data_IF_128966289393
#
_entry.id   IF_128966289393
#
_cell.length_a   1.000
_cell.length_b   1.000
_cell.length_c   1.000
_cell.angle_alpha   90.00
_cell.angle_beta   90.00
_cell.angle_gamma   90.00
#
_symmetry.space_group_name_H-M   'P 1'
#
loop_
_entity.id
_entity.type
_entity.pdbx_description
1 polymer ?
#
# COMPACT_ATOMS: atom_id res chain seq x y z
N UNK A 1 -7.32 -31.06 -22.30
CA UNK A 1 -6.13 -30.70 -21.30
C UNK A 1 -6.35 -29.30 -21.69
N UNK A 2 -6.61 -28.52 -20.01
CA UNK A 2 -7.08 -27.02 -20.33
C UNK A 2 -5.95 -26.10 -19.45
N UNK A 3 -4.82 -25.59 -20.09
CA UNK A 3 -4.01 -24.78 -19.35
C UNK A 3 -4.44 -23.54 -19.29
N UNK A 4 -4.03 -23.11 -17.78
CA UNK A 4 -4.63 -22.24 -16.63
C UNK A 4 -3.55 -21.32 -16.13
N UNK A 5 -3.30 -19.99 -16.37
CA UNK A 5 -2.66 -19.25 -15.89
C UNK A 5 -3.32 -18.50 -14.57
N UNK A 6 -2.96 -18.40 -13.45
CA UNK A 6 -3.25 -17.43 -11.84
C UNK A 6 -2.31 -16.84 -11.75
N UNK A 7 -2.69 -15.53 -11.92
CA UNK A 7 -1.94 -14.31 -11.10
C UNK A 7 -2.49 -13.68 -10.28
N UNK A 8 -1.24 -13.00 -9.22
CA UNK A 8 -1.51 -12.94 -7.96
C UNK A 8 -0.82 -12.02 -7.47
N UNK A 9 -1.35 -11.21 -6.25
CA UNK A 9 -0.27 -10.70 -5.23
C UNK A 9 -0.66 -10.82 -3.69
N UNK A 10 0.08 -11.58 -3.26
CA UNK A 10 0.12 -12.45 -1.81
C UNK A 10 0.12 -11.18 -0.67
N UNK A 11 0.59 -9.52 -1.06
CA UNK A 11 1.03 -8.67 -0.39
C UNK A 11 -0.71 -8.05 -0.48
N UNK A 12 -1.45 -8.39 -1.24
CA UNK A 12 -2.91 -7.58 -1.72
C UNK A 12 -3.98 -8.18 -0.83
N UNK A 13 -3.65 -9.10 0.37
CA UNK A 13 -4.73 -10.03 0.58
C UNK A 13 -5.96 -9.12 1.77
N UNK A 14 -6.74 -8.01 1.38
CA UNK A 14 -6.95 -7.50 1.91
C UNK A 14 -8.66 -7.78 2.70
N UNK A 15 -9.35 -8.44 1.54
CA UNK A 15 -10.22 -9.36 2.02
C UNK A 15 -10.05 -10.71 2.00
N UNK A 16 -10.92 -11.44 2.39
CA UNK A 16 -11.63 -12.82 3.00
C UNK A 16 -12.56 -13.03 2.07
N UNK A 17 -12.34 -13.71 0.88
CA UNK A 17 -13.49 -14.13 -0.13
C UNK A 17 -14.06 -15.10 -0.18
N UNK A 18 -13.34 -16.19 0.80
CA UNK A 18 -14.42 -17.71 1.17
C UNK A 18 -14.09 -17.41 2.62
N UNK A 19 -15.10 -17.90 3.19
CA UNK A 19 -15.36 -18.27 4.64
C UNK A 19 -15.62 -19.15 4.71
N UNK A 20 -15.06 -19.88 3.82
CA UNK A 20 -14.98 -21.84 4.15
C UNK A 20 -14.17 -22.36 5.13
N UNK A 21 -14.43 -23.03 5.87
CA UNK A 21 -13.83 -24.11 6.80
C UNK A 21 -12.96 -24.67 6.56
N UNK A 22 -12.88 -25.03 5.47
CA UNK A 22 -12.15 -26.30 4.92
C UNK A 22 -10.45 -26.28 4.84
N UNK A 23 -10.23 -24.58 4.54
CA UNK A 23 -9.02 -24.35 3.61
C UNK A 23 -8.59 -23.16 4.64
N UNK A 24 -9.18 -22.57 5.81
CA UNK A 24 -8.78 -21.73 7.03
C UNK A 24 -7.23 -21.41 6.70
N UNK A 25 -6.10 -22.36 6.88
CA UNK A 25 -4.98 -21.97 7.05
C UNK A 25 -4.68 -21.19 5.92
N UNK A 26 -5.05 -21.17 4.63
CA UNK A 26 -4.21 -20.95 3.21
C UNK A 26 -5.05 -19.23 3.17
N UNK A 27 -5.81 -18.89 4.01
CA UNK A 27 -6.39 -17.32 3.61
C UNK A 27 -5.38 -16.37 3.70
N UNK A 28 -5.75 -15.53 3.02
CA UNK A 28 -4.74 -13.66 2.36
C UNK A 28 -3.87 -14.14 1.67
N UNK A 29 -2.37 -14.23 2.34
CA UNK A 29 -1.03 -13.92 2.46
C UNK A 29 -0.66 -15.14 1.83
N UNK A 30 -0.89 -16.09 2.95
CA UNK A 30 -1.02 -17.72 2.64
C UNK A 30 -1.24 -18.36 1.79
N UNK A 31 -2.32 -18.08 0.94
CA UNK A 31 -3.08 -18.46 -0.36
C UNK A 31 -1.48 -19.31 -1.14
N UNK A 32 -0.30 -18.53 -0.94
CA UNK A 32 1.03 -19.09 -1.67
C UNK A 32 1.31 -20.62 -1.27
N UNK A 33 1.02 -20.49 0.31
CA UNK A 33 2.03 -22.28 0.63
C UNK A 33 0.13 -23.23 0.08
N UNK A 34 0.02 -22.77 -0.40
CA UNK A 34 -1.74 -23.60 -0.66
C UNK A 34 -1.05 -24.21 -2.56
N UNK A 35 -0.32 -23.06 -3.12
CA UNK A 35 0.44 -23.65 -4.46
C UNK A 35 1.47 -24.57 -4.25
N UNK A 36 2.23 -24.00 -3.36
CA UNK A 36 3.97 -25.03 -2.52
C UNK A 36 3.30 -26.02 -2.05
N UNK A 37 2.13 -26.82 -2.07
CA UNK A 37 1.80 -27.74 -0.91
C UNK A 37 0.72 -28.37 -2.20
N UNK A 38 0.43 -27.89 -3.70
CA UNK A 38 -0.25 -29.06 -4.22
C UNK A 38 0.93 -29.42 -5.29
N UNK A 39 1.31 -30.80 -5.23
CA UNK A 39 2.06 -31.59 -5.98
C UNK A 39 1.43 -32.13 -7.73
N UNK A 40 2.50 -31.72 -8.34
CA UNK A 40 2.45 -32.10 -9.77
C UNK A 40 1.62 -31.31 -11.04
N UNK A 41 2.14 -30.51 -12.26
CA UNK A 41 1.68 -29.96 -12.54
C UNK A 41 1.55 -28.73 -12.52
N UNK A 42 2.46 -27.83 -11.40
CA UNK A 42 2.01 -26.16 -11.50
C UNK A 42 3.99 -26.00 -11.49
N UNK A 43 3.58 -25.09 -12.29
CA UNK A 43 4.69 -24.21 -12.45
C UNK A 43 4.25 -22.61 -11.76
N UNK A 44 5.30 -22.69 -10.65
CA UNK A 44 5.30 -21.28 -10.01
C UNK A 44 6.54 -20.46 -10.37
N UNK A 45 6.34 -19.17 -11.01
CA UNK A 45 6.61 -17.96 -11.42
C UNK A 45 6.50 -16.65 -10.10
N UNK A 46 7.78 -16.81 -9.50
CA UNK A 46 7.96 -15.66 -8.73
C UNK A 46 8.79 -14.25 -8.64
N UNK A 47 9.32 -14.48 -10.25
CA UNK A 47 10.79 -13.56 -10.73
C UNK A 47 10.56 -12.80 -12.24
N UNK A 48 9.00 -13.31 -13.06
CA UNK A 48 9.37 -12.56 -14.05
C UNK A 48 8.29 -10.82 -14.30
N UNK A 49 8.03 -10.22 -13.16
CA UNK A 49 6.55 -9.51 -12.85
C UNK A 49 7.49 -8.48 -11.56
N UNK A 50 8.71 -8.69 -11.12
CA UNK A 50 9.14 -8.03 -10.53
C UNK A 50 9.90 -6.52 -10.88
N UNK A 51 9.41 -6.03 -11.68
CA UNK A 51 9.69 -4.64 -12.31
C UNK A 51 8.35 -3.90 -12.45
N UNK A 52 8.31 -2.55 -11.03
CA UNK A 52 7.80 -1.77 -11.27
C UNK A 52 7.70 -0.62 -12.03
N UNK A 53 6.97 -0.13 -13.19
CA UNK A 53 6.68 0.48 -14.20
C UNK A 53 5.87 2.15 -13.96
N UNK A 54 5.13 1.59 -12.55
CA UNK A 54 3.63 2.46 -12.13
C UNK A 54 4.07 4.01 -11.48
N UNK A 55 5.03 3.50 -9.90
CA UNK A 55 5.15 4.07 -9.27
C UNK A 55 6.52 4.88 -8.95
N UNK A 56 6.67 6.14 -8.79
CA UNK A 56 7.45 6.23 -7.79
C UNK A 56 8.33 5.46 -6.64
N UNK A 57 9.74 5.49 -7.33
CA UNK A 57 11.15 4.19 -6.70
C UNK A 57 10.96 4.28 -4.96
N UNK A 58 10.78 5.60 -4.24
CA UNK A 58 10.02 6.08 -2.85
C UNK A 58 9.20 4.87 -2.50
N UNK A 59 8.01 5.47 -2.93
CA UNK A 59 6.72 4.53 -3.12
C UNK A 59 7.21 3.14 -2.80
N UNK A 60 7.41 2.30 -4.11
CA UNK A 60 7.85 1.05 -4.41
C UNK A 60 8.72 0.84 -2.88
N UNK A 61 9.62 1.44 -2.38
CA UNK A 61 10.61 1.09 -1.40
C UNK A 61 9.84 1.49 -0.12
N UNK A 62 9.01 2.06 0.19
CA UNK A 62 8.05 1.92 1.48
C UNK A 62 7.65 0.67 1.41
N UNK A 63 7.16 0.63 0.28
CA UNK A 63 6.09 -0.50 -0.02
C UNK A 63 6.85 -1.93 0.18
N UNK A 64 7.87 -2.28 -0.35
CA UNK A 64 8.65 -3.18 0.22
C UNK A 64 8.99 -3.65 2.00
N UNK A 65 9.05 -2.75 2.62
CA UNK A 65 9.61 -2.85 3.70
C UNK A 65 8.39 -3.15 4.74
N UNK A 66 7.37 -2.88 4.38
CA UNK A 66 6.31 -4.26 5.05
C UNK A 66 6.07 -5.26 4.66
N UNK A 67 7.03 -6.04 3.85
CA UNK A 67 7.04 -7.24 3.37
C UNK A 67 8.29 -7.97 3.47
N UNK A 68 9.21 -7.63 4.43
CA UNK A 68 11.11 -7.61 4.19
C UNK A 68 11.28 -9.82 4.06
N UNK A 69 10.22 -10.26 4.38
CA UNK A 69 10.03 -11.52 3.57
C UNK A 69 9.86 -12.14 2.35
N UNK A 70 9.24 -10.94 1.58
CA UNK A 70 8.99 -11.10 -0.03
C UNK A 70 10.24 -10.28 -0.62
N UNK A 71 10.19 -11.46 -1.90
CA UNK A 71 10.91 -10.86 -2.98
C UNK A 71 10.80 -9.39 -3.52
N UNK A 72 11.90 -8.51 -2.95
CA UNK A 72 11.31 -7.16 -3.03
C UNK A 72 11.39 -6.94 -4.65
N UNK A 73 10.54 -6.04 -4.66
CA UNK A 73 10.11 -5.11 -6.16
C UNK A 73 10.77 -4.01 -6.30
N UNK A 74 11.53 -4.14 -7.53
CA UNK A 74 12.61 -3.06 -8.22
C UNK A 74 11.59 -1.90 -8.47
N UNK A 75 11.85 -0.81 -8.71
CA UNK A 75 11.03 0.73 -9.46
C UNK A 75 12.02 0.72 -10.07
N UNK A 76 11.21 1.09 -11.80
CA UNK A 76 12.30 1.74 -12.53
C UNK A 76 11.79 3.03 -12.71
N UNK A 77 12.34 4.20 -12.78
CA UNK A 77 12.55 6.03 -12.65
C UNK A 77 11.60 5.94 -14.04
N UNK A 78 9.95 6.17 -14.02
CA UNK A 78 9.82 7.20 -14.93
C UNK A 78 10.51 8.81 -14.81
N UNK A 79 11.17 9.06 -15.51
CA UNK A 79 11.74 10.36 -15.86
C UNK A 79 10.89 11.62 -16.11
N UNK A 80 9.42 11.89 -15.38
CA UNK A 80 8.67 12.73 -15.26
C UNK A 80 9.04 14.14 -14.46
N UNK A 81 9.39 14.98 -14.92
CA UNK A 81 9.31 16.42 -14.49
C UNK A 81 8.01 17.13 -13.80
N UNK A 82 7.57 16.29 -12.82
CA UNK A 82 6.10 16.68 -12.30
C UNK A 82 6.69 16.63 -10.88
N UNK A 83 6.60 18.32 -9.94
CA UNK A 83 6.55 18.47 -8.94
C UNK A 83 5.30 17.84 -8.03
N UNK A 84 6.17 17.62 -6.64
CA UNK A 84 5.68 16.46 -5.82
C UNK A 84 5.69 15.41 -5.84
N UNK A 85 6.77 14.60 -6.07
CA UNK A 85 7.32 13.24 -5.80
C UNK A 85 7.68 12.47 -4.67
N UNK A 86 6.99 11.26 -4.61
CA UNK A 86 7.90 10.58 -3.51
C UNK A 86 6.73 10.52 -2.34
N UNK A 87 7.58 10.83 -1.01
CA UNK A 87 6.88 10.77 0.43
C UNK A 87 6.78 11.60 1.44
N UNK A 88 5.55 11.98 1.91
CA UNK A 88 5.43 13.70 2.84
C UNK A 88 4.81 13.24 3.97
N UNK A 89 4.99 13.99 5.18
CA UNK A 89 4.31 14.01 6.08
C UNK A 89 3.48 15.25 6.16
N UNK A 90 2.24 15.48 6.14
CA UNK A 90 1.32 16.55 6.78
C UNK A 90 0.45 16.31 7.45
N UNK A 91 1.16 17.75 8.15
CA UNK A 91 0.70 18.05 9.97
C UNK A 91 -1.31 18.37 9.62
N UNK A 92 -1.78 17.54 10.97
CA UNK A 92 -3.31 18.33 10.83
C UNK A 92 -3.56 19.98 10.15
N UNK A 93 -3.10 20.73 10.52
CA UNK A 93 -3.08 22.10 10.19
C UNK A 93 -3.01 22.43 8.75
N UNK A 94 -2.51 21.42 7.93
CA UNK A 94 -1.83 21.73 6.96
C UNK A 94 -2.63 21.00 5.85
N UNK A 95 -3.47 20.15 5.74
CA UNK A 95 -4.64 19.29 5.28
C UNK A 95 -5.16 20.01 4.39
N UNK A 96 -6.01 21.28 4.53
CA UNK A 96 -7.11 22.06 3.93
C UNK A 96 -6.17 22.73 2.57
N UNK A 97 -5.21 23.08 3.24
CA UNK A 97 -3.46 23.45 1.78
C UNK A 97 -3.19 22.95 1.15
N UNK A 98 -3.04 21.69 1.84
CA UNK A 98 -2.53 20.40 0.46
C UNK A 98 -3.43 20.05 -0.08
N UNK A 99 -4.63 19.84 -0.14
CA UNK A 99 -5.66 19.20 -0.68
C UNK A 99 -6.36 20.22 -1.62
N UNK A 100 -6.64 21.62 -1.60
CA UNK A 100 -6.02 22.81 -2.44
C UNK A 100 -5.14 23.04 -3.85
N UNK A 101 -3.70 22.62 -3.25
CA UNK A 101 -2.78 22.46 -4.30
C UNK A 101 -2.81 21.19 -4.96
N UNK A 102 -3.14 19.97 -4.26
CA UNK A 102 -2.36 18.72 -5.02
C UNK A 102 -3.53 17.95 -5.16
N UNK A 103 -4.78 18.42 -4.70
CA UNK A 103 -6.04 17.21 -5.22
C UNK A 103 -5.53 15.87 -5.20
N UNK A 104 -4.98 15.72 -3.92
CA UNK A 104 -4.71 14.10 -3.97
C UNK A 104 -6.06 13.25 -3.13
N UNK A 105 -6.34 11.98 -3.61
CA UNK A 105 -7.22 10.80 -3.17
C UNK A 105 -6.67 10.75 -1.70
N UNK A 106 -7.92 10.84 -0.99
CA UNK A 106 -8.02 10.92 0.77
C UNK A 106 -8.28 9.13 0.23
N UNK A 107 -7.52 8.67 1.51
CA UNK A 107 -7.21 7.07 1.40
C UNK A 107 -7.76 6.95 3.13
N UNK A 108 -8.54 6.24 3.75
CA UNK A 108 -8.59 5.81 5.04
C UNK A 108 -9.34 4.55 5.40
N UNK A 109 -9.23 3.97 6.86
CA UNK A 109 -9.21 2.49 7.14
C UNK A 109 -10.78 2.72 7.64
N UNK A 110 -11.16 3.88 8.18
CA UNK A 110 -12.69 3.66 8.46
C UNK A 110 -13.80 4.92 8.42
N UNK A 111 -14.91 4.85 8.08
CA UNK A 111 -15.49 6.34 7.63
C UNK A 111 -15.84 7.00 8.82
N UNK A 112 -15.37 6.89 10.13
CA UNK A 112 -15.01 7.63 11.13
C UNK A 112 -13.64 7.81 11.51
N UNK A 113 -12.88 8.09 10.54
CA UNK A 113 -11.51 8.57 10.63
C UNK A 113 -11.53 10.13 10.27
N UNK A 114 -11.15 10.83 11.49
CA UNK A 114 -11.30 12.28 11.64
C UNK A 114 -10.47 13.25 10.37
N UNK A 115 -10.83 14.69 10.61
CA UNK A 115 -10.23 15.13 9.37
C UNK A 115 -10.10 14.77 8.02
N UNK A 116 -10.95 14.10 7.53
CA UNK A 116 -11.41 13.90 6.45
C UNK A 116 -12.44 15.04 5.44
N UNK A 117 -12.05 15.63 4.75
CA UNK A 117 -12.87 16.14 3.56
C UNK A 117 -13.14 16.06 2.66
N UNK A 118 -14.84 15.61 2.69
CA UNK A 118 -15.67 14.63 1.88
C UNK A 118 -16.26 15.54 0.61
N UNK A 119 -15.64 16.58 0.34
CA UNK A 119 -15.91 17.56 -0.80
C UNK A 119 -14.76 17.12 -1.95
N UNK A 120 -13.46 16.30 -1.88
CA UNK A 120 -12.93 16.31 -2.63
C UNK A 120 -12.82 14.41 -2.39
N UNK A 121 -12.53 13.11 -3.19
CA UNK A 121 -12.33 12.02 -3.54
C UNK A 121 -11.85 11.07 -2.22
N UNK A 122 -12.83 10.54 -1.67
CA UNK A 122 -12.09 9.82 -0.50
C UNK A 122 -12.45 8.08 -0.84
N UNK A 123 -11.68 7.33 -0.45
CA UNK A 123 -11.63 6.13 -0.34
C UNK A 123 -11.62 5.10 0.99
N UNK A 124 -11.92 4.21 1.27
CA UNK A 124 -11.45 3.14 2.33
C UNK A 124 -10.17 2.16 1.58
N UNK A 125 -9.19 1.94 2.60
CA UNK A 125 -8.11 1.14 1.94
C UNK A 125 -8.77 -0.05 1.06
N UNK A 126 -9.64 -0.94 1.60
CA UNK A 126 -9.88 -2.03 0.32
C UNK A 126 -10.10 -1.73 -0.53
N UNK A 127 -11.62 -0.87 -1.10
CA UNK A 127 -12.16 -0.48 -1.91
C UNK A 127 -11.49 0.64 -2.68
N UNK A 128 -10.50 1.16 -2.09
CA UNK A 128 -8.97 1.80 -3.44
C UNK A 128 -8.46 0.59 -4.04
N UNK A 129 -8.53 -1.12 -3.70
CA UNK A 129 -7.52 -2.16 -4.53
C UNK A 129 -8.28 -1.96 -5.75
N UNK A 130 -6.84 -2.43 -6.73
CA UNK A 130 -7.63 -2.16 -8.45
C UNK A 130 -7.70 -0.68 -8.82
N UNK A 131 -8.07 0.72 -8.15
CA UNK A 131 -7.76 1.98 -8.66
C UNK A 131 -5.94 2.21 -8.61
N UNK A 132 -5.81 3.50 -9.61
CA UNK A 132 -4.74 3.79 -9.54
C UNK A 132 -4.72 5.36 -9.29
N UNK A 133 -4.08 6.40 -8.52
CA UNK A 133 -4.43 7.90 -8.80
C UNK A 133 -2.67 8.64 -8.64
N UNK A 134 -2.40 9.99 -8.96
CA UNK A 134 -1.51 10.47 -8.99
C UNK A 134 -0.94 10.56 -7.97
N UNK A 135 -2.07 11.37 -6.99
CA UNK A 135 -1.21 11.32 -5.65
C UNK A 135 -2.59 10.91 -4.18
N UNK A 136 -2.21 10.38 -3.42
CA UNK A 136 -2.86 9.78 -1.81
C UNK A 136 -2.49 10.30 -0.63
N UNK A 137 -3.23 10.69 -0.05
CA UNK A 137 -3.59 11.05 1.15
C UNK A 137 -4.25 9.99 2.32
N UNK A 138 -2.81 9.29 2.89
CA UNK A 138 -3.52 7.90 3.62
C UNK A 138 -3.56 9.12 5.16
N UNK A 139 -4.56 9.04 5.85
CA UNK A 139 -5.13 8.80 7.50
C UNK A 139 -4.54 7.41 8.96
N UNK A 140 -3.35 7.86 8.36
CA UNK A 140 -3.01 6.21 9.30
C UNK A 140 -3.99 6.13 10.59
N UNK A 141 -3.59 4.64 10.85
CA UNK A 141 -4.51 4.23 12.36
C UNK A 141 -2.70 4.46 13.15
N UNK A 142 -3.01 4.11 14.11
CA UNK A 142 -2.63 4.25 15.66
C UNK A 142 -1.33 3.30 14.99
N UNK A 143 -1.51 2.09 15.13
CA UNK A 143 -0.70 1.37 14.32
C UNK A 143 0.23 1.42 13.05
N UNK A 144 -0.44 1.57 12.26
CA UNK A 144 0.66 2.03 10.92
C UNK A 144 1.52 3.38 11.30
N UNK A 145 0.87 4.76 11.95
CA UNK A 145 1.46 5.63 12.93
C UNK A 145 3.11 4.76 13.50
N UNK A 146 2.74 3.99 14.30
CA UNK A 146 3.88 3.37 14.77
C UNK A 146 4.53 2.47 14.21
N UNK A 147 4.40 1.90 13.18
CA UNK A 147 4.96 1.41 12.28
C UNK A 147 6.11 2.20 11.46
N UNK A 148 5.28 3.20 11.11
CA UNK A 148 6.06 4.55 10.46
C UNK A 148 7.15 5.28 10.91
N UNK A 149 7.02 5.38 12.28
CA UNK A 149 7.85 5.89 13.49
C UNK A 149 8.86 5.07 13.85
N UNK A 150 8.29 3.63 13.80
CA UNK A 150 9.67 2.91 14.63
C UNK A 150 9.97 1.45 13.74
N UNK A 151 9.35 1.51 12.83
CA UNK A 151 9.48 0.31 11.61
C UNK A 151 9.01 -0.90 12.96
N UNK A 152 8.36 -0.96 13.89
CA UNK A 152 7.80 -1.85 14.41
C UNK A 152 6.62 -3.12 13.96
N UNK A 153 7.61 -4.18 12.87
CA UNK A 153 6.60 -5.09 12.04
C UNK A 153 5.47 -6.18 12.71
N UNK A 154 6.14 -5.93 14.03
CA UNK A 154 5.21 -7.01 15.48
C UNK A 154 3.71 -6.22 15.62
N UNK A 155 3.58 -4.85 15.60
CA UNK A 155 2.01 -4.38 16.11
C UNK A 155 1.59 -4.24 14.81
N UNK A 156 1.84 -4.64 13.42
CA UNK A 156 1.14 -3.92 12.21
C UNK A 156 0.51 -5.66 12.19
N UNK A 157 -0.55 -5.45 12.45
CA UNK A 157 -1.42 -6.56 11.75
C UNK A 157 -1.53 -7.36 10.66
N UNK A 158 -1.33 -8.79 10.18
CA UNK A 158 -1.56 -8.89 8.61
C UNK A 158 -2.50 -8.20 7.96
N UNK A 159 -3.57 -8.15 8.44
CA UNK A 159 -4.37 -7.38 7.33
C UNK A 159 -4.45 -5.84 7.32
N UNK A 160 -3.59 -5.26 8.34
CA UNK A 160 -3.43 -3.90 8.19
C UNK A 160 -2.43 -3.55 7.68
N UNK A 161 -1.06 -4.59 7.85
CA UNK A 161 0.14 -4.51 6.68
C UNK A 161 -0.68 -4.74 4.90
N UNK A 162 -1.42 -5.59 4.67
CA UNK A 162 -1.80 -5.63 3.21
C UNK A 162 -2.97 -4.36 3.12
N UNK A 163 -3.81 -3.79 3.97
CA UNK A 163 -4.33 -2.52 3.63
C UNK A 163 -3.15 -1.45 3.71
N UNK A 164 -2.53 -1.14 4.43
CA UNK A 164 -1.60 -0.71 4.14
C UNK A 164 -1.07 -0.42 2.52
N UNK A 165 -0.41 -1.77 2.45
CA UNK A 165 0.57 -1.71 1.09
C UNK A 165 -0.35 -1.31 0.03
N UNK A 166 -1.84 -1.89 0.13
CA UNK A 166 -2.93 -1.43 -1.04
C UNK A 166 -2.75 0.19 -1.58
N UNK A 167 -3.00 1.32 0.36
CA UNK A 167 -2.94 2.39 -0.24
C UNK A 167 -1.66 3.17 -0.55
N UNK A 168 -1.01 2.73 0.13
CA UNK A 168 0.67 2.83 -0.84
C UNK A 168 0.73 3.39 -2.44
N UNK A 169 0.36 1.58 -2.75
CA UNK A 169 0.45 1.07 -4.20
C UNK A 169 0.03 1.71 -4.74
N UNK A 170 -1.22 2.77 -4.20
CA UNK A 170 -2.45 3.29 -4.84
C UNK A 170 -1.13 4.43 -6.05
N UNK A 171 -0.90 5.15 -5.39
CA UNK A 171 -0.53 6.56 -6.22
C UNK A 171 1.24 6.15 -6.95
N UNK A 172 0.92 7.06 -7.90
CA UNK A 172 1.73 6.93 -9.07
C UNK A 172 3.00 7.78 -8.41
N UNK A 173 2.64 8.93 -8.16
CA UNK A 173 3.51 10.34 -7.92
C UNK A 173 3.77 10.62 -6.48
N UNK A 174 2.91 10.69 -5.71
CA UNK A 174 3.29 10.71 -4.24
C UNK A 174 2.06 10.10 -2.99
N UNK A 175 2.78 9.52 -2.07
CA UNK A 175 2.33 9.51 -0.85
C UNK A 175 2.21 10.10 0.24
N UNK A 176 1.45 11.16 0.59
CA UNK A 176 0.87 11.59 1.93
C UNK A 176 0.59 11.55 3.31
N UNK A 177 1.21 11.40 4.27
CA UNK A 177 0.87 10.78 5.44
C UNK A 177 0.03 12.20 6.14
N UNK A 178 -0.83 11.89 7.34
CA UNK A 178 -1.83 12.87 8.27
C UNK A 178 -0.75 12.60 9.37
N UNK A 179 0.35 13.24 9.74
CA UNK A 179 0.30 13.24 10.89
C UNK A 179 1.46 14.65 11.74
N UNK A 180 0.93 14.89 12.83
CA UNK A 180 2.50 16.02 13.35
C UNK A 180 3.11 15.72 13.91
N UNK A 181 4.01 14.82 14.38
CA UNK A 181 4.97 14.48 15.06
C UNK A 181 6.03 13.01 14.25
N UNK A 182 5.27 12.74 13.17
CA UNK A 182 6.14 11.59 12.14
C UNK A 182 7.32 12.99 11.48
N UNK A 183 8.91 12.55 11.49
CA UNK A 183 9.70 13.28 10.74
C UNK A 183 10.80 12.15 11.21
N UNK A 184 11.14 12.18 9.76
CA UNK A 184 12.41 11.30 9.14
C UNK A 184 12.94 11.75 8.10
N UNK A 185 14.06 12.55 7.76
CA UNK A 185 14.29 12.92 6.84
C UNK A 185 14.65 12.15 5.66
N UNK A 186 14.95 10.63 6.10
CA UNK A 186 15.83 9.79 5.28
C UNK A 186 14.20 9.22 4.69
N UNK A 187 13.29 9.35 4.91
CA UNK A 187 11.93 8.91 4.40
C UNK A 187 10.84 9.24 3.61
N UNK A 188 11.19 10.78 4.56
CA UNK A 188 9.35 11.71 4.53
C UNK A 188 9.97 13.17 4.23
N UNK A 189 9.68 14.02 2.81
CA UNK A 189 9.84 14.88 2.50
C UNK A 189 9.45 16.16 3.17
N UNK A 190 9.61 17.26 3.14
CA UNK A 190 9.20 18.37 3.84
C UNK A 190 7.90 19.19 2.15
N UNK A 191 6.45 18.87 2.51
CA UNK A 191 5.62 19.39 1.59
C UNK A 191 5.78 21.00 1.45
N UNK A 192 6.35 21.49 2.17
CA UNK A 192 6.72 22.78 2.18
C UNK A 192 8.09 23.26 1.85
#
# INVERSE_FOLDING_TARGET
>A
KIEVTLVGDPRQGTYSTSNSAKNKKYKKSKVVNFFEQIPSGITIDDSTLNTNFRCEPTICNLSNTLFPNFKAVTATTAQMSVPHRGIFVIKALDIDDYLKEYSPVQLRERVTTKGVRTEYPVYNFGASKGLEFDRVLIYPTKAITDWLKYQKHENLQPTSKSKLYVAITRARLSVAFIHDDIYDDKIFQSWR
#
